data_IF_270364806307
#
_entry.id   IF_270364806307
#
_cell.length_a   1.000
_cell.length_b   1.000
_cell.length_c   1.000
_cell.angle_alpha   90.00
_cell.angle_beta   90.00
_cell.angle_gamma   90.00
#
_symmetry.space_group_name_H-M   'P 1'
#
loop_
_entity.id
_entity.type
_entity.pdbx_description
1 polymer ?
#
# COMPACT_ATOMS: atom_id res chain seq x y z
N UNK A 1 -29.35 -18.17 24.57
CA UNK A 1 -27.61 -17.19 25.06
C UNK A 1 -28.13 -15.79 25.14
N UNK A 2 -27.79 -15.06 26.45
CA UNK A 2 -27.55 -12.84 25.91
C UNK A 2 -27.71 -12.71 24.30
N UNK A 3 -28.46 -11.92 24.54
CA UNK A 3 -27.48 -11.25 22.81
C UNK A 3 -26.70 -10.10 23.49
N UNK A 4 -25.39 -10.46 22.42
CA UNK A 4 -24.22 -9.79 22.95
C UNK A 4 -24.40 -7.92 22.58
N UNK A 5 -24.49 -6.87 23.53
CA UNK A 5 -24.50 -5.68 22.87
C UNK A 5 -23.37 -4.63 23.17
N UNK A 6 -22.89 -4.21 21.80
CA UNK A 6 -21.54 -3.39 21.71
C UNK A 6 -22.26 -1.82 21.87
N UNK A 7 -21.38 -0.97 22.52
CA UNK A 7 -21.79 0.44 22.66
C UNK A 7 -20.97 1.73 22.27
N UNK A 8 -20.60 2.11 21.51
CA UNK A 8 -19.39 3.39 21.25
C UNK A 8 -20.21 4.41 21.25
N UNK A 9 -20.23 5.65 22.98
CA UNK A 9 -20.62 7.06 22.93
C UNK A 9 -19.33 8.21 23.26
N UNK A 10 -19.28 9.05 22.99
CA UNK A 10 -18.81 9.98 23.86
C UNK A 10 -17.66 10.01 24.55
N UNK A 11 -18.24 9.19 25.83
CA UNK A 11 -17.58 9.01 27.07
C UNK A 11 -17.01 7.40 27.69
N UNK A 12 -17.69 6.42 26.49
CA UNK A 12 -17.88 4.74 27.07
C UNK A 12 -17.67 4.31 25.91
N UNK A 13 -17.22 2.65 25.61
CA UNK A 13 -17.10 1.84 24.80
C UNK A 13 -17.38 0.85 25.91
N UNK A 14 -18.73 0.01 25.73
CA UNK A 14 -19.49 -1.20 26.62
C UNK A 14 -19.54 -2.90 25.29
N UNK A 15 -19.49 -3.38 26.65
CA UNK A 15 -20.39 -5.09 25.66
C UNK A 15 -20.88 -5.38 27.02
N UNK A 16 -21.97 -5.34 26.38
CA UNK A 16 -23.66 -5.80 27.53
C UNK A 16 -23.13 -5.14 28.90
N UNK A 17 -23.50 -3.36 28.26
CA UNK A 17 -23.00 -2.40 29.82
C UNK A 17 -21.96 -2.46 30.57
N UNK A 18 -21.08 -3.32 30.60
CA UNK A 18 -19.53 -3.34 31.22
C UNK A 18 -18.63 -2.51 30.24
N UNK A 19 -18.02 -0.99 30.69
CA UNK A 19 -17.16 -0.28 30.53
C UNK A 19 -15.77 -1.12 29.84
N UNK A 20 -15.06 -1.10 28.85
CA UNK A 20 -14.25 -1.59 28.18
C UNK A 20 -13.38 0.01 27.72
N UNK A 21 -11.72 -0.83 28.04
CA UNK A 21 -10.52 0.14 27.31
C UNK A 21 -9.93 -1.20 26.55
N UNK A 22 -9.01 -0.12 25.87
CA UNK A 22 -8.19 -0.99 24.92
C UNK A 22 -7.03 -0.76 25.85
N UNK A 23 -5.69 -1.75 25.87
CA UNK A 23 -6.39 -3.36 25.81
C UNK A 23 -7.14 -4.05 26.59
N UNK A 24 -7.52 -4.89 26.46
CA UNK A 24 -8.68 -5.21 27.19
C UNK A 24 -8.13 -6.74 28.12
N UNK A 25 -7.75 -6.99 28.90
CA UNK A 25 -7.10 -8.56 29.65
C UNK A 25 -8.68 -9.69 28.95
N UNK A 26 -7.90 -10.73 28.16
CA UNK A 26 -8.53 -11.43 28.04
C UNK A 26 -9.76 -12.52 29.00
N UNK A 27 -9.36 -12.12 30.36
CA UNK A 27 -10.49 -12.65 31.40
C UNK A 27 -11.42 -11.69 32.00
N UNK A 28 -11.23 -10.81 31.11
CA UNK A 28 -12.63 -9.76 31.46
C UNK A 28 -13.62 -10.05 29.91
N UNK A 29 -12.82 -10.24 29.01
CA UNK A 29 -13.74 -10.93 27.99
C UNK A 29 -14.59 -12.25 28.23
N UNK A 30 -13.44 -13.17 28.73
CA UNK A 30 -14.77 -14.38 29.22
C UNK A 30 -15.48 -14.29 30.36
N UNK A 31 -15.39 -13.40 31.35
CA UNK A 31 -16.38 -13.03 32.34
C UNK A 31 -18.07 -12.24 31.34
N UNK A 32 -17.52 -11.63 30.28
CA UNK A 32 -18.79 -10.37 29.72
C UNK A 32 -19.31 -11.36 28.14
N UNK A 33 -18.61 -12.36 27.79
CA UNK A 33 -19.82 -13.19 26.69
C UNK A 33 -19.78 -14.28 27.16
N UNK A 34 -19.35 -14.24 28.38
CA UNK A 34 -20.04 -15.86 28.81
C UNK A 34 -19.67 -17.32 27.79
N UNK A 35 -19.27 -17.32 26.69
CA UNK A 35 -19.11 -18.89 25.66
C UNK A 35 -18.10 -19.50 25.35
N UNK A 36 -18.27 -20.18 24.94
CA UNK A 36 -16.60 -20.60 24.36
C UNK A 36 -15.57 -20.46 23.98
N UNK A 37 -14.86 -20.34 24.28
CA UNK A 37 -13.81 -19.65 23.30
C UNK A 37 -12.76 -20.91 22.98
N UNK A 38 -12.50 -20.60 21.51
CA UNK A 38 -11.01 -21.49 21.21
C UNK A 38 -9.46 -20.62 21.15
N UNK A 39 -8.69 -21.03 20.75
CA UNK A 39 -7.60 -20.20 20.37
C UNK A 39 -6.67 -21.02 19.80
N UNK A 40 -6.47 -19.84 18.64
CA UNK A 40 -5.02 -20.38 17.44
C UNK A 40 -3.93 -19.16 18.05
N UNK A 41 -3.00 -20.00 17.35
CA UNK A 41 -1.76 -19.61 17.68
C UNK A 41 -1.24 -19.12 16.36
N UNK A 42 -1.02 -17.78 15.41
CA UNK A 42 -0.15 -17.72 14.37
C UNK A 42 0.83 -17.12 14.67
N UNK A 43 2.10 -17.18 13.27
CA UNK A 43 2.96 -16.14 13.76
C UNK A 43 3.63 -14.98 14.16
N UNK A 44 2.49 -13.95 14.11
CA UNK A 44 2.57 -12.47 14.81
C UNK A 44 0.98 -12.25 16.06
N UNK A 45 0.41 -13.29 15.84
CA UNK A 45 -0.71 -13.14 17.03
C UNK A 45 -1.36 -14.91 17.55
N UNK A 46 -1.99 -14.14 18.74
CA UNK A 46 -2.65 -15.34 19.46
C UNK A 46 -4.39 -14.67 19.19
N UNK A 47 -5.55 -15.55 18.46
CA UNK A 47 -6.63 -15.39 18.12
C UNK A 47 -7.53 -16.37 18.75
N UNK A 48 -8.30 -15.49 19.85
CA UNK A 48 -9.67 -16.06 20.48
C UNK A 48 -10.31 -16.07 19.58
N UNK A 49 -11.37 -17.36 19.28
CA UNK A 49 -12.94 -17.37 18.96
C UNK A 49 -13.82 -17.19 19.98
N UNK A 50 -15.19 -17.00 19.91
CA UNK A 50 -16.08 -17.18 20.28
C UNK A 50 -17.18 -17.35 19.19
N UNK A 51 -17.01 -19.29 18.81
CA UNK A 51 -17.84 -19.60 17.23
C UNK A 51 -19.06 -18.68 17.12
N UNK A 52 -20.19 -19.25 18.36
CA UNK A 52 -21.20 -19.15 18.15
C UNK A 52 -22.19 -17.16 18.55
N UNK A 53 -20.83 -16.67 18.85
CA UNK A 53 -20.85 -15.45 18.45
C UNK A 53 -20.74 -14.89 17.32
N UNK A 54 -19.95 -15.40 16.57
CA UNK A 54 -18.98 -13.77 15.94
C UNK A 54 -18.03 -13.09 15.97
N UNK A 55 -17.15 -13.39 16.99
CA UNK A 55 -16.55 -12.55 17.57
C UNK A 55 -15.09 -12.94 17.82
N UNK A 56 -14.52 -12.63 17.44
CA UNK A 56 -12.50 -12.96 17.15
C UNK A 56 -12.00 -12.04 18.03
N UNK A 57 -10.87 -11.87 19.15
CA UNK A 57 -10.18 -11.19 19.62
C UNK A 57 -8.79 -11.05 19.68
N UNK A 58 -7.65 -10.46 18.91
CA UNK A 58 -6.51 -10.38 18.76
C UNK A 58 -5.74 -10.12 19.53
N UNK A 59 -4.91 -11.05 20.10
CA UNK A 59 -3.95 -10.78 21.05
C UNK A 59 -2.34 -10.85 20.54
N UNK A 60 -1.55 -9.63 21.10
CA UNK A 60 -0.07 -10.54 20.89
C UNK A 60 0.50 -10.79 22.17
N UNK A 61 0.48 -10.59 22.57
CA UNK A 61 1.21 -11.85 23.80
C UNK A 61 0.17 -13.02 24.41
N UNK A 62 -1.36 -12.90 24.47
CA UNK A 62 -2.11 -14.09 25.25
C UNK A 62 -2.84 -13.33 26.12
N UNK A 63 -2.15 -12.15 26.37
CA UNK A 63 -2.79 -11.71 28.03
C UNK A 63 -3.72 -10.43 27.57
N UNK A 64 -3.37 -10.34 27.46
CA UNK A 64 -4.30 -8.38 26.52
C UNK A 64 -4.92 -8.87 25.06
N UNK A 65 -5.56 -8.31 24.87
CA UNK A 65 -6.49 -8.25 23.56
C UNK A 65 -6.53 -6.57 22.87
N UNK A 66 -5.65 -6.78 21.76
CA UNK A 66 -5.89 -5.32 21.27
C UNK A 66 -6.61 -4.96 20.33
N UNK A 67 -7.24 -6.09 19.75
CA UNK A 67 -8.75 -5.74 18.65
C UNK A 67 -9.62 -6.86 18.84
N UNK A 68 -10.96 -6.37 18.61
CA UNK A 68 -11.92 -7.47 18.61
C UNK A 68 -12.64 -7.07 16.99
N UNK A 69 -12.93 -8.45 16.43
CA UNK A 69 -13.27 -8.45 15.13
C UNK A 69 -14.93 -9.04 15.01
N UNK A 70 -15.92 -8.62 14.69
CA UNK A 70 -17.10 -9.20 14.42
C UNK A 70 -17.79 -9.40 13.33
N UNK A 71 -17.37 -10.65 12.85
CA UNK A 71 -17.50 -11.32 11.44
C UNK A 71 -19.27 -11.08 10.64
N UNK A 72 -19.38 -10.41 10.05
CA UNK A 72 -20.84 -10.12 9.29
C UNK A 72 -21.25 -11.18 8.37
N UNK A 73 -20.10 -12.34 7.88
CA UNK A 73 -20.06 -12.85 7.05
C UNK A 73 -19.02 -13.99 7.37
N UNK A 74 -19.59 -15.65 6.77
CA UNK A 74 -18.61 -16.78 7.08
C UNK A 74 -16.97 -16.30 6.40
N UNK A 75 -16.12 -16.38 7.41
CA UNK A 75 -14.89 -16.25 6.88
C UNK A 75 -14.06 -18.16 6.76
N UNK A 76 -13.11 -18.19 5.95
CA UNK A 76 -12.67 -19.67 5.70
C UNK A 76 -11.38 -19.67 5.71
N UNK A 77 -11.39 -19.23 7.11
CA UNK A 77 -9.37 -19.22 7.95
C UNK A 77 -9.80 -20.29 8.82
N UNK A 78 -9.26 -20.78 9.02
CA UNK A 78 -9.28 -21.93 10.71
C UNK A 78 -9.35 -20.82 11.56
N UNK A 79 -9.32 -20.02 12.04
CA UNK A 79 -9.60 -19.24 13.02
C UNK A 79 -11.15 -18.15 12.98
N UNK A 80 -11.67 -18.01 11.63
CA UNK A 80 -13.40 -17.79 11.57
C UNK A 80 -14.16 -18.45 12.19
N UNK A 81 -14.62 -17.54 12.92
CA UNK A 81 -15.93 -18.43 13.78
C UNK A 81 -17.14 -19.19 12.56
N UNK A 82 -17.72 -20.05 13.63
CA UNK A 82 -18.61 -21.05 12.64
C UNK A 82 -19.92 -20.07 12.18
N UNK A 83 -20.31 -19.48 13.22
CA UNK A 83 -21.54 -18.32 13.00
C UNK A 83 -21.22 -17.10 13.16
N UNK A 84 -22.11 -15.74 12.00
CA UNK A 84 -21.61 -14.92 11.70
C UNK A 84 -22.10 -14.24 13.35
N UNK A 85 -21.83 -12.79 14.24
CA UNK A 85 -22.24 -11.92 14.86
C UNK A 85 -23.61 -11.69 14.44
N UNK A 86 -24.45 -11.92 15.43
CA UNK A 86 -25.75 -11.41 15.53
C UNK A 86 -26.61 -10.40 16.80
N UNK A 87 -25.51 -9.75 17.25
CA UNK A 87 -25.55 -8.86 18.33
C UNK A 87 -26.18 -7.65 17.72
N UNK A 88 -26.06 -6.86 18.60
CA UNK A 88 -26.59 -5.18 18.67
C UNK A 88 -24.96 -4.41 18.45
N UNK A 89 -25.01 -3.85 17.76
CA UNK A 89 -23.40 -2.60 17.81
C UNK A 89 -23.97 -1.11 17.49
N UNK A 90 -23.89 -0.46 18.60
CA UNK A 90 -24.44 0.96 18.14
C UNK A 90 -22.96 2.10 18.20
N UNK A 91 -22.98 3.13 17.64
CA UNK A 91 -22.19 4.16 17.53
C UNK A 91 -23.03 5.29 17.82
N UNK A 92 -23.02 6.14 18.61
CA UNK A 92 -23.09 7.52 19.04
C UNK A 92 -24.78 7.20 19.35
N UNK A 93 -25.90 6.20 20.01
CA UNK A 93 -26.77 6.18 19.55
C UNK A 93 -27.55 5.67 18.48
N UNK A 94 -26.85 5.60 17.51
CA UNK A 94 -27.43 4.88 16.30
C UNK A 94 -27.08 3.63 16.36
N UNK A 95 -27.19 2.29 15.32
CA UNK A 95 -27.05 1.31 14.78
C UNK A 95 -25.60 1.55 13.67
N UNK A 96 -24.55 1.00 13.96
CA UNK A 96 -23.17 1.03 13.77
C UNK A 96 -23.31 0.80 12.42
N UNK A 97 -24.04 0.07 11.47
CA UNK A 97 -23.73 -0.11 9.91
C UNK A 97 -24.79 1.35 9.70
N UNK A 98 -25.87 1.44 10.00
CA UNK A 98 -26.59 2.87 9.33
C UNK A 98 -25.84 4.20 9.53
N UNK A 99 -25.09 4.43 10.81
CA UNK A 99 -24.14 5.35 10.86
C UNK A 99 -22.90 5.52 9.92
N UNK A 100 -22.03 4.18 10.09
CA UNK A 100 -21.54 4.13 9.05
C UNK A 100 -21.59 4.52 7.28
N UNK A 101 -22.95 3.84 7.33
CA UNK A 101 -23.28 4.40 6.03
C UNK A 101 -23.71 6.02 5.45
N UNK A 102 -24.65 6.58 6.47
CA UNK A 102 -24.89 7.73 6.42
C UNK A 102 -24.22 9.03 6.78
N UNK A 103 -23.01 8.41 7.22
CA UNK A 103 -21.73 9.24 7.72
C UNK A 103 -20.48 9.39 7.12
N UNK A 104 -20.31 8.88 5.78
CA UNK A 104 -19.52 8.71 4.98
C UNK A 104 -18.30 10.03 5.32
N UNK A 105 -18.56 11.03 5.20
CA UNK A 105 -17.82 12.40 5.45
C UNK A 105 -16.93 12.29 6.68
N UNK A 106 -17.85 11.39 7.96
CA UNK A 106 -16.63 11.63 9.01
C UNK A 106 -15.89 10.51 9.19
N UNK A 107 -15.64 9.66 7.92
CA UNK A 107 -14.94 8.70 7.88
C UNK A 107 -13.65 8.90 8.11
N UNK A 108 -12.60 7.99 8.62
CA UNK A 108 -11.18 7.98 9.38
C UNK A 108 -10.32 7.33 8.10
N UNK A 109 -9.44 7.84 7.17
CA UNK A 109 -8.58 7.05 6.74
C UNK A 109 -7.53 6.49 7.85
N UNK A 110 -7.06 4.98 7.55
CA UNK A 110 -6.91 4.41 9.41
C UNK A 110 -5.16 4.38 9.02
N UNK A 111 -5.33 3.85 7.63
CA UNK A 111 -4.04 3.50 6.80
C UNK A 111 -4.13 3.93 5.52
N UNK A 112 -2.64 3.99 4.70
CA UNK A 112 -2.83 4.69 3.05
C UNK A 112 -3.77 3.40 2.64
N UNK A 113 -4.35 3.30 1.18
CA UNK A 113 -5.12 2.60 0.48
C UNK A 113 -6.05 2.14 1.24
N UNK A 114 -6.80 2.75 2.43
CA UNK A 114 -8.00 2.53 3.19
C UNK A 114 -9.18 3.28 2.49
N UNK A 115 -9.92 2.22 1.82
CA UNK A 115 -11.00 3.02 0.92
C UNK A 115 -12.55 2.92 1.33
N UNK A 116 -12.00 2.34 2.39
CA UNK A 116 -13.16 2.29 3.73
C UNK A 116 -13.58 3.56 4.62
N UNK A 117 -12.31 3.62 4.84
CA UNK A 117 -12.23 4.48 6.65
C UNK A 117 -13.04 3.71 7.67
N UNK A 118 -12.48 4.40 8.45
CA UNK A 118 -13.09 4.02 10.25
C UNK A 118 -14.02 5.12 10.58
N UNK A 119 -15.09 5.02 11.72
CA UNK A 119 -15.46 5.68 12.82
C UNK A 119 -14.85 5.68 13.70
N UNK A 120 -13.99 6.89 14.43
CA UNK A 120 -13.47 7.30 15.28
C UNK A 120 -14.32 8.16 16.51
N UNK A 121 -14.15 7.42 17.78
CA UNK A 121 -14.93 8.11 18.98
C UNK A 121 -14.48 7.29 20.30
N UNK A 122 -14.26 8.22 21.00
CA UNK A 122 -13.90 8.06 22.46
C UNK A 122 -12.67 7.15 22.48
N UNK A 123 -11.68 7.92 21.71
CA UNK A 123 -10.44 6.88 21.24
C UNK A 123 -10.52 5.18 20.57
N UNK A 124 -11.73 4.75 20.40
CA UNK A 124 -12.09 3.65 19.74
C UNK A 124 -12.14 3.73 17.93
N UNK A 125 -11.27 3.35 17.25
CA UNK A 125 -11.60 3.23 15.74
C UNK A 125 -12.38 1.52 15.60
N UNK A 126 -13.83 2.10 14.47
CA UNK A 126 -14.24 1.14 14.21
C UNK A 126 -14.31 1.23 12.90
N UNK A 127 -13.54 0.26 12.13
CA UNK A 127 -13.41 -0.28 10.83
C UNK A 127 -13.84 -1.13 10.18
N UNK A 128 -14.71 -0.77 8.90
CA UNK A 128 -15.44 -1.99 8.20
C UNK A 128 -14.77 -2.81 7.06
N UNK A 129 -14.55 -3.71 6.87
CA UNK A 129 -14.48 -4.81 5.62
C UNK A 129 -15.09 -4.77 5.06
N UNK A 130 -15.54 -4.36 4.05
CA UNK A 130 -16.25 -4.01 2.80
C UNK A 130 -15.69 -3.77 1.66
N UNK A 131 -16.40 -5.03 0.40
CA UNK A 131 -16.10 -4.46 -0.83
C UNK A 131 -17.52 -3.96 -1.51
N UNK A 132 -17.70 -2.88 -1.85
CA UNK A 132 -18.94 -2.44 -3.30
C UNK A 132 -20.85 -2.56 -2.53
N UNK A 133 -20.86 -3.18 -1.62
CA UNK A 133 -22.52 -3.60 -1.49
C UNK A 133 -22.42 -4.90 0.02
N UNK A 134 -21.05 -5.22 0.13
CA UNK A 134 -20.97 -6.65 1.14
C UNK A 134 -19.98 -5.88 2.09
N UNK A 135 -20.59 -6.03 3.23
CA UNK A 135 -19.84 -5.69 5.02
C UNK A 135 -19.38 -7.42 5.41
N UNK A 136 -18.10 -7.35 5.20
CA UNK A 136 -17.61 -8.81 5.45
C UNK A 136 -17.28 -9.08 7.52
N UNK A 137 -17.08 -7.87 7.66
CA UNK A 137 -16.38 -7.77 8.82
C UNK A 137 -16.35 -6.12 10.08
N UNK A 138 -16.47 -6.23 11.39
CA UNK A 138 -15.80 -4.68 11.97
C UNK A 138 -14.70 -5.27 12.88
N UNK A 139 -13.77 -4.56 12.44
CA UNK A 139 -12.66 -4.32 13.16
C UNK A 139 -13.03 -3.11 14.59
N UNK A 140 -12.54 -3.32 15.60
CA UNK A 140 -13.08 -2.20 16.96
C UNK A 140 -11.86 -2.75 17.89
N UNK A 141 -10.81 -1.56 17.97
CA UNK A 141 -9.62 -1.17 18.41
C UNK A 141 -9.61 0.19 19.17
N UNK A 142 -8.52 0.26 20.15
CA UNK A 142 -7.85 1.64 20.53
C UNK A 142 -7.40 2.10 19.12
N UNK A 143 -8.04 3.64 18.93
CA UNK A 143 -7.31 4.67 17.94
C UNK A 143 -6.05 5.17 18.16
N UNK A 144 -4.97 4.70 17.98
CA UNK A 144 -3.70 5.80 17.93
C UNK A 144 -3.31 6.57 17.23
N UNK A 145 -4.36 7.18 16.76
CA UNK A 145 -3.83 8.40 15.48
C UNK A 145 -3.85 7.43 13.95
N UNK A 146 -4.36 8.28 12.91
CA UNK A 146 -3.54 7.92 11.75
C UNK A 146 -2.07 8.20 11.42
N UNK A 147 -1.78 6.48 10.84
CA UNK A 147 -1.01 6.18 9.91
C UNK A 147 -0.31 6.61 8.84
N UNK A 148 -0.46 7.35 8.64
CA UNK A 148 -0.47 8.05 7.24
C UNK A 148 0.85 8.64 7.54
N UNK A 149 1.90 7.97 6.63
CA UNK A 149 3.13 8.47 6.60
C UNK A 149 3.16 9.89 5.82
N UNK A 150 3.25 10.61 6.72
CA UNK A 150 3.37 12.62 5.99
C UNK A 150 4.35 12.48 5.14
N UNK A 151 4.00 12.71 3.92
CA UNK A 151 5.04 12.87 2.87
C UNK A 151 5.20 14.11 2.35
N UNK A 152 6.43 14.71 2.68
CA UNK A 152 7.04 15.97 2.63
C UNK A 152 6.16 16.62 1.48
N UNK A 153 5.79 17.96 1.65
CA UNK A 153 4.87 18.29 0.46
C UNK A 153 6.26 18.36 -0.74
N UNK A 154 7.33 18.71 -0.66
CA UNK A 154 8.35 18.97 -1.91
C UNK A 154 9.14 17.90 -1.88
N UNK A 155 8.98 16.44 -1.36
CA UNK A 155 9.50 15.45 -2.08
C UNK A 155 9.51 15.23 -3.29
N UNK A 156 8.44 15.02 -4.44
CA UNK A 156 8.38 14.91 -5.82
C UNK A 156 8.00 16.30 -6.26
N UNK A 157 8.73 16.85 -5.51
CA UNK A 157 8.47 18.45 -6.63
C UNK A 157 9.69 18.56 -7.61
N UNK A 158 10.13 18.60 -8.49
CA UNK A 158 11.10 18.86 -9.49
C UNK A 158 11.76 19.98 -9.02
N UNK A 159 12.40 20.43 -8.71
CA UNK A 159 13.27 21.26 -8.52
C UNK A 159 14.29 21.96 -9.48
N UNK A 160 14.63 23.07 -9.56
CA UNK A 160 15.36 23.74 -10.97
C UNK A 160 17.12 23.38 -10.35
N UNK A 161 17.58 22.91 -11.40
CA UNK A 161 18.99 22.65 -10.97
C UNK A 161 19.88 23.46 -11.47
N UNK A 162 20.90 24.06 -10.90
CA UNK A 162 21.79 24.79 -11.26
C UNK A 162 23.19 24.03 -11.81
N UNK A 163 23.32 23.01 -12.79
CA UNK A 163 24.22 21.99 -13.34
C UNK A 163 23.88 22.03 -14.61
N UNK A 164 24.92 21.22 -15.39
CA UNK A 164 24.37 20.87 -16.98
C UNK A 164 23.72 19.28 -16.86
N UNK A 165 22.40 19.21 -17.48
CA UNK A 165 21.75 18.17 -17.68
C UNK A 165 22.12 17.29 -18.53
N UNK A 166 21.99 16.31 -18.81
CA UNK A 166 21.62 14.89 -19.91
C UNK A 166 20.51 15.12 -20.29
N UNK A 167 20.74 15.64 -21.80
CA UNK A 167 19.51 15.89 -22.69
C UNK A 167 19.46 14.11 -23.12
N UNK A 168 18.07 13.41 -22.84
CA UNK A 168 17.49 12.02 -23.66
C UNK A 168 17.05 12.65 -24.55
N UNK A 169 17.12 11.47 -26.10
CA UNK A 169 16.10 11.52 -26.98
C UNK A 169 15.08 10.38 -26.98
N UNK A 170 15.41 9.69 -26.27
CA UNK A 170 14.65 8.22 -25.70
C UNK A 170 13.98 7.84 -24.61
N UNK A 171 12.82 7.84 -24.38
CA UNK A 171 12.36 7.81 -22.83
C UNK A 171 12.94 6.14 -22.28
N UNK A 172 13.27 5.11 -23.04
CA UNK A 172 13.17 3.70 -22.31
C UNK A 172 14.77 3.71 -22.36
N UNK A 173 15.64 4.22 -22.97
CA UNK A 173 17.02 4.40 -22.35
C UNK A 173 16.91 5.36 -21.04
N UNK A 174 16.29 6.41 -21.09
CA UNK A 174 16.04 7.51 -19.92
C UNK A 174 15.90 6.47 -18.67
N UNK A 175 15.00 5.70 -18.98
CA UNK A 175 14.40 4.51 -17.83
C UNK A 175 15.51 3.58 -17.35
N UNK A 176 16.09 3.78 -18.21
CA UNK A 176 17.19 2.40 -17.83
C UNK A 176 18.51 3.04 -17.03
N UNK A 177 19.09 4.52 -17.58
CA UNK A 177 19.76 5.09 -16.41
C UNK A 177 18.86 5.23 -15.41
N UNK A 178 17.47 6.14 -15.16
CA UNK A 178 17.23 5.92 -13.72
C UNK A 178 16.97 4.45 -13.13
N UNK A 179 16.73 3.43 -13.56
CA UNK A 179 16.98 2.21 -12.32
C UNK A 179 18.27 2.03 -12.25
N UNK A 180 19.37 2.25 -12.93
CA UNK A 180 20.97 2.45 -12.33
C UNK A 180 21.07 3.32 -11.26
N UNK A 181 20.96 4.71 -11.86
CA UNK A 181 21.34 5.47 -10.53
C UNK A 181 20.02 5.59 -9.24
N UNK A 182 19.38 5.02 -9.67
CA UNK A 182 18.46 5.96 -8.62
C UNK A 182 17.45 4.04 -7.32
N UNK A 183 17.82 3.29 -8.24
CA UNK A 183 17.49 1.85 -7.64
C UNK A 183 18.83 1.49 -7.46
N UNK A 184 19.70 0.68 -8.37
CA UNK A 184 20.91 -0.07 -7.89
C UNK A 184 22.06 1.31 -7.25
N UNK A 185 22.39 1.47 -7.38
CA UNK A 185 23.42 2.76 -7.18
C UNK A 185 23.11 3.48 -5.96
N UNK A 186 21.50 4.29 -6.00
CA UNK A 186 20.76 5.00 -5.28
C UNK A 186 21.47 6.42 -5.12
N UNK A 187 22.02 6.74 -5.85
CA UNK A 187 22.79 8.12 -6.02
C UNK A 187 21.95 9.45 -6.57
N UNK A 188 20.78 8.88 -7.37
CA UNK A 188 19.92 10.09 -7.99
C UNK A 188 18.60 10.14 -6.86
N UNK A 189 18.22 11.35 -5.73
CA UNK A 189 17.87 10.94 -5.11
C UNK A 189 15.90 12.36 -5.29
N UNK A 190 15.30 12.44 -4.86
CA UNK A 190 14.90 11.31 -3.82
C UNK A 190 14.57 10.02 -4.42
N UNK A 191 14.23 8.72 -3.96
CA UNK A 191 14.15 7.11 -4.49
C UNK A 191 13.00 7.60 -4.79
N UNK A 192 12.55 7.37 -5.87
CA UNK A 192 10.72 7.17 -6.14
C UNK A 192 10.20 5.91 -5.77
N UNK A 193 9.00 6.31 -5.06
CA UNK A 193 8.04 5.50 -4.63
C UNK A 193 6.51 5.53 -5.35
N UNK A 194 5.75 4.44 -5.64
CA UNK A 194 4.58 4.71 -6.58
C UNK A 194 3.60 4.78 -5.45
N UNK A 195 3.41 4.14 -4.06
CA UNK A 195 2.93 4.04 -3.08
C UNK A 195 2.87 5.89 -2.69
N UNK A 196 3.95 5.74 -2.23
CA UNK A 196 4.16 7.16 -1.69
C UNK A 196 3.77 8.26 -2.89
N UNK A 197 4.16 8.31 -4.44
CA UNK A 197 3.57 9.08 -5.23
C UNK A 197 2.23 9.38 -5.44
N UNK A 198 0.91 8.39 -5.36
CA UNK A 198 -0.03 8.69 -4.85
C UNK A 198 -0.69 9.07 -3.73
N UNK A 199 -0.04 9.01 -2.88
CA UNK A 199 -0.62 9.72 -1.40
C UNK A 199 -0.51 11.13 -1.59
N UNK A 200 0.76 11.35 -1.99
CA UNK A 200 1.70 12.31 -2.34
C UNK A 200 0.93 13.33 -3.13
N UNK A 201 0.16 13.11 -4.61
CA UNK A 201 -0.60 13.55 -5.77
C UNK A 201 -1.56 13.95 -5.55
N UNK A 202 -2.18 15.12 -4.57
CA UNK A 202 -3.25 15.62 -4.09
C UNK A 202 -3.84 16.26 -5.68
N UNK A 203 -3.52 16.25 -6.56
CA UNK A 203 -4.17 17.08 -7.88
C UNK A 203 -5.65 16.30 -8.27
N UNK A 204 -5.27 14.91 -7.92
CA UNK A 204 -6.77 13.61 -8.20
C UNK A 204 -6.44 12.35 -7.31
N UNK A 205 -7.47 11.33 -7.09
CA UNK A 205 -7.42 10.71 -6.76
C UNK A 205 -6.58 9.70 -8.01
N UNK A 206 -5.95 8.78 -7.50
CA UNK A 206 -5.14 7.53 -8.77
C UNK A 206 -5.61 6.21 -7.76
N UNK A 207 -6.21 5.94 -8.70
CA UNK A 207 -6.53 4.72 -7.92
C UNK A 207 -6.01 3.61 -8.65
N UNK A 208 -4.84 2.90 -7.86
CA UNK A 208 -4.13 1.57 -8.04
C UNK A 208 -4.46 0.48 -8.62
N UNK A 209 -5.61 0.11 -8.13
CA UNK A 209 -6.21 -1.25 -8.23
C UNK A 209 -7.33 -1.19 -9.83
N UNK A 210 -7.70 0.55 -10.23
CA UNK A 210 -7.97 0.22 -11.23
C UNK A 210 -7.15 0.60 -12.69
N UNK A 211 -6.31 1.57 -11.95
CA UNK A 211 -5.30 2.77 -13.18
C UNK A 211 -4.45 1.85 -13.10
N UNK A 212 -3.74 0.47 -12.15
CA UNK A 212 -2.63 -0.10 -12.38
C UNK A 212 -2.07 -1.18 -13.41
N UNK A 213 -2.95 -1.09 -14.03
CA UNK A 213 -2.92 -2.39 -14.98
C UNK A 213 -2.58 -1.25 -16.84
N UNK A 214 -2.17 -0.38 -16.67
CA UNK A 214 -1.56 0.56 -17.60
C UNK A 214 -0.71 1.85 -16.73
N UNK A 215 0.30 2.20 -17.76
CA UNK A 215 1.41 3.20 -16.93
C UNK A 215 0.66 4.79 -16.30
N UNK A 216 0.63 5.15 -15.66
CA UNK A 216 0.15 5.94 -14.69
C UNK A 216 0.57 7.15 -15.09
N UNK A 217 -0.28 8.36 -15.89
CA UNK A 217 0.31 9.29 -16.39
C UNK A 217 1.33 10.34 -16.16
N UNK A 218 0.92 10.42 -14.87
CA UNK A 218 1.38 11.31 -13.43
C UNK A 218 2.90 11.36 -13.49
N UNK A 219 3.29 9.54 -13.43
CA UNK A 219 4.16 9.18 -13.05
C UNK A 219 5.12 9.31 -14.25
N UNK A 220 4.64 8.87 -15.44
CA UNK A 220 4.94 8.44 -16.49
C UNK A 220 5.77 10.29 -16.77
N UNK A 221 4.95 11.24 -16.62
CA UNK A 221 5.66 12.22 -17.04
C UNK A 221 6.76 12.93 -16.24
N UNK A 222 6.36 12.71 -14.67
CA UNK A 222 7.21 12.65 -13.60
C UNK A 222 8.45 12.38 -13.87
N UNK A 223 8.58 10.84 -14.75
CA UNK A 223 10.01 10.54 -15.24
C UNK A 223 10.89 11.06 -16.31
N UNK A 224 9.41 11.44 -17.22
CA UNK A 224 10.24 12.21 -18.14
C UNK A 224 10.94 13.79 -18.02
N UNK A 225 10.30 14.18 -16.96
CA UNK A 225 10.40 15.81 -16.50
C UNK A 225 11.82 15.54 -15.99
N UNK A 226 12.10 14.72 -15.07
CA UNK A 226 13.08 13.86 -14.06
C UNK A 226 14.89 14.61 -14.38
N UNK A 227 15.29 15.50 -13.53
CA UNK A 227 16.32 16.01 -14.41
C UNK A 227 17.44 15.09 -13.90
N UNK A 228 18.18 14.72 -15.18
CA UNK A 228 19.24 13.62 -14.22
C UNK A 228 20.67 14.52 -15.33
N UNK A 229 21.37 15.14 -13.27
CA UNK A 229 22.47 15.37 -13.87
C UNK A 229 23.87 14.69 -14.74
N UNK A 230 24.17 15.97 -15.59
CA UNK A 230 25.51 15.12 -16.27
C UNK A 230 26.74 14.38 -15.84
N UNK A 231 26.99 14.65 -14.32
CA UNK A 231 27.93 14.37 -13.74
C UNK A 231 28.20 12.79 -12.79
N UNK A 232 26.58 12.41 -13.32
CA UNK A 232 26.17 10.68 -12.98
C UNK A 232 26.79 10.24 -14.28
N UNK A 233 26.93 10.44 -15.45
CA UNK A 233 27.40 9.87 -16.51
C UNK A 233 28.60 9.23 -16.88
N UNK A 234 29.24 9.55 -15.92
CA UNK A 234 30.62 8.36 -15.51
C UNK A 234 30.14 7.35 -14.69
N UNK A 235 29.23 7.65 -13.77
CA UNK A 235 28.67 6.35 -12.78
C UNK A 235 28.04 5.19 -13.44
N UNK A 236 27.58 5.39 -14.81
CA UNK A 236 26.97 4.56 -15.90
C UNK A 236 28.36 3.45 -16.53
N UNK A 237 28.20 2.05 -15.85
CA UNK A 237 29.10 1.24 -16.71
C UNK A 237 28.38 0.24 -17.27
N UNK A 238 27.15 -0.03 -16.87
CA UNK A 238 26.21 -1.37 -17.66
C UNK A 238 24.86 -1.22 -17.69
N UNK A 239 24.40 -1.37 -18.59
CA UNK A 239 22.61 -1.22 -18.08
C UNK A 239 22.18 -2.91 -18.65
N UNK A 240 21.56 -3.09 -17.30
CA UNK A 240 20.83 -4.28 -17.15
C UNK A 240 19.51 -3.78 -17.07
N UNK A 241 18.47 -4.52 -18.18
CA UNK A 241 17.02 -4.31 -18.44
C UNK A 241 16.44 -6.09 -17.97
N UNK A 242 15.42 -5.63 -16.73
CA UNK A 242 14.79 -7.00 -16.44
C UNK A 242 13.16 -6.44 -16.31
N UNK A 243 12.54 -7.61 -16.46
CA UNK A 243 11.06 -7.11 -16.02
C UNK A 243 10.58 -6.74 -15.08
N UNK A 244 11.92 -7.50 -13.84
CA UNK A 244 11.36 -7.01 -12.51
C UNK A 244 11.97 -5.84 -12.01
N UNK A 245 12.16 -5.40 -12.83
CA UNK A 245 13.51 -3.81 -12.72
C UNK A 245 12.36 -2.88 -11.67
N UNK A 246 12.79 -2.29 -10.77
CA UNK A 246 11.84 -1.56 -9.96
C UNK A 246 11.82 -0.30 -10.86
N UNK A 247 11.90 0.22 -11.57
CA UNK A 247 11.36 1.36 -12.33
C UNK A 247 10.24 1.32 -13.17
N UNK A 248 9.98 -0.44 -13.60
CA UNK A 248 8.88 -0.33 -14.70
C UNK A 248 7.97 -0.66 -13.55
N UNK A 249 7.86 -1.38 -12.61
CA UNK A 249 7.05 -1.51 -11.17
C UNK A 249 6.62 -0.26 -10.53
N UNK A 250 7.65 0.66 -11.12
CA UNK A 250 6.79 2.30 -10.59
C UNK A 250 6.26 2.77 -11.25
N UNK A 251 6.51 2.42 -12.90
CA UNK A 251 5.17 3.38 -13.68
C UNK A 251 4.28 2.44 -14.18
N UNK A 252 3.91 0.90 -13.53
CA UNK A 252 3.04 -0.19 -13.92
C UNK A 252 2.77 -0.82 -12.93
N UNK A 253 2.10 -1.02 -12.04
CA UNK A 253 1.93 -1.45 -10.80
C UNK A 253 1.78 -3.52 -11.01
N UNK A 254 1.10 -3.58 -12.36
CA UNK A 254 0.71 -4.76 -12.71
C UNK A 254 1.18 -5.37 -14.04
N UNK A 255 2.26 -4.79 -13.99
CA UNK A 255 3.01 -5.03 -15.23
C UNK A 255 3.01 -6.63 -15.02
N UNK A 256 3.47 -7.34 -16.15
CA UNK A 256 3.93 -8.63 -16.49
C UNK A 256 5.42 -8.85 -17.05
N UNK A 257 6.12 -8.06 -17.12
CA UNK A 257 7.20 -7.99 -17.56
C UNK A 257 7.42 -8.01 -19.14
N UNK A 258 6.28 -7.92 -20.14
CA UNK A 258 6.37 -8.28 -21.51
C UNK A 258 6.04 -7.12 -21.91
N UNK A 259 5.51 -5.75 -21.97
CA UNK A 259 4.95 -4.76 -22.25
C UNK A 259 6.07 -3.82 -22.72
N UNK A 260 5.49 -3.68 -24.08
CA UNK A 260 6.22 -2.74 -25.18
C UNK A 260 6.49 -0.87 -24.85
N UNK A 261 5.75 -0.21 -23.69
CA UNK A 261 5.36 0.82 -23.59
C UNK A 261 6.81 1.78 -23.98
N UNK A 262 8.13 1.28 -23.49
CA UNK A 262 9.26 1.93 -23.17
C UNK A 262 10.58 0.89 -23.72
N UNK A 263 10.09 0.44 -24.94
CA UNK A 263 10.85 -0.23 -25.74
C UNK A 263 11.92 1.05 -25.81
N UNK A 264 13.05 1.29 -25.98
CA UNK A 264 14.38 1.51 -26.37
C UNK A 264 14.49 1.79 -28.15
N UNK A 265 14.16 2.70 -28.68
CA UNK A 265 14.84 2.75 -30.09
C UNK A 265 15.54 3.38 -30.80
N UNK A 266 16.38 3.66 -30.13
CA UNK A 266 17.81 3.71 -30.27
C UNK A 266 18.63 4.20 -29.34
N UNK A 267 20.00 3.82 -30.14
CA UNK A 267 20.86 4.03 -28.74
C UNK A 267 21.81 5.56 -28.99
N UNK A 268 21.17 6.52 -29.10
CA UNK A 268 22.45 7.92 -29.43
C UNK A 268 22.22 8.51 -28.33
N UNK A 269 21.55 8.35 -27.09
CA UNK A 269 21.73 8.75 -25.59
C UNK A 269 22.98 8.08 -25.30
N UNK A 270 23.73 7.05 -26.00
CA UNK A 270 24.61 6.33 -25.42
C UNK A 270 25.65 6.94 -25.07
N UNK A 271 26.25 7.69 -26.10
CA UNK A 271 26.92 9.18 -26.64
C UNK A 271 27.35 9.93 -24.97
N UNK A 272 26.48 9.90 -24.39
CA UNK A 272 26.57 10.85 -23.02
C UNK A 272 27.80 10.34 -21.88
N UNK A 273 27.23 8.59 -21.94
CA UNK A 273 28.31 7.88 -20.65
C UNK A 273 29.45 6.80 -21.05
N UNK A 274 30.36 7.46 -21.13
CA UNK A 274 31.78 7.49 -21.95
C UNK A 274 32.28 6.01 -21.08
N UNK A 275 31.91 5.85 -19.90
CA UNK A 275 32.16 4.33 -19.23
C UNK A 275 31.53 3.14 -19.02
N UNK A 276 30.06 3.55 -19.93
CA UNK A 276 29.16 2.46 -20.26
C UNK A 276 29.85 1.57 -21.21
N UNK A 277 29.95 0.24 -20.87
CA UNK A 277 31.05 -1.15 -22.02
C UNK A 277 29.60 -2.09 -22.00
N UNK A 278 28.54 -2.26 -21.04
CA UNK A 278 27.72 -3.43 -21.33
C UNK A 278 26.43 -3.29 -21.75
N UNK A 279 25.62 -3.82 -22.09
CA UNK A 279 23.99 -3.69 -21.94
C UNK A 279 23.41 -4.78 -22.03
N UNK A 280 22.55 -5.36 -20.98
CA UNK A 280 21.68 -6.68 -21.28
C UNK A 280 20.21 -5.89 -21.35
N UNK A 281 19.74 -6.61 -22.64
CA UNK A 281 18.58 -5.87 -22.75
C UNK A 281 16.98 -6.35 -23.02
N UNK A 282 15.72 -6.16 -22.80
CA UNK A 282 14.84 -7.11 -22.56
C UNK A 282 14.22 -5.89 -22.83
N UNK A 283 14.03 -4.71 -23.28
CA UNK A 283 12.55 -3.78 -23.88
C UNK A 283 13.84 -2.61 -24.50
N UNK A 284 13.95 -3.36 -25.79
CA UNK A 284 14.41 -2.59 -26.81
C UNK A 284 13.97 -2.76 -28.40
N UNK A 285 14.55 -2.54 -29.75
CA UNK A 285 14.38 -2.63 -31.10
C UNK A 285 15.73 -3.19 -31.07
N UNK A 286 15.33 -4.24 -32.29
CA UNK A 286 16.47 -5.18 -32.91
C UNK A 286 17.78 -4.06 -33.27
N UNK A 287 17.18 -2.76 -34.50
CA UNK A 287 18.69 -2.23 -34.61
C UNK A 287 19.31 -1.80 -33.08
N UNK A 288 18.80 -1.50 -31.74
CA UNK A 288 19.35 -1.02 -30.62
C UNK A 288 20.66 -1.75 -30.36
N UNK A 289 20.46 -3.31 -30.24
CA UNK A 289 21.54 -3.78 -29.85
C UNK A 289 23.22 -3.91 -30.96
N UNK A 290 22.87 -3.80 -32.06
CA UNK A 290 23.57 -3.34 -33.59
C UNK A 290 24.71 -2.25 -33.10
N UNK A 291 23.62 -0.52 -32.73
CA UNK A 291 23.92 0.47 -32.84
C UNK A 291 24.97 0.60 -31.42
N UNK A 292 24.62 -0.08 -29.96
CA UNK A 292 25.27 -0.07 -29.30
C UNK A 292 26.79 -1.33 -29.48
N UNK A 293 26.74 -2.01 -29.94
CA UNK A 293 27.77 -2.78 -30.30
C UNK A 293 28.70 -1.58 -31.44
N UNK A 294 28.01 -1.34 -32.50
CA UNK A 294 29.00 -0.52 -33.22
C UNK A 294 29.59 1.00 -31.98
N UNK A 295 29.36 0.81 -31.47
CA UNK A 295 29.65 1.87 -30.42
C UNK A 295 30.61 1.36 -29.45
N UNK A 296 30.88 -0.10 -29.60
CA UNK A 296 32.31 -0.19 -28.65
C UNK A 296 31.56 -0.33 -27.40
N UNK A 297 29.88 -0.81 -26.95
CA UNK A 297 29.02 -1.28 -26.08
C UNK A 297 28.63 -2.68 -26.00
N UNK A 298 29.37 -3.80 -25.27
CA UNK A 298 28.69 -5.08 -25.58
C UNK A 298 27.27 -5.24 -25.10
N UNK A 299 26.59 -5.16 -26.49
CA UNK A 299 25.55 -5.45 -26.04
C UNK A 299 24.53 -7.10 -26.31
N UNK A 300 23.93 -7.43 -25.65
CA UNK A 300 22.62 -9.19 -25.97
C UNK A 300 21.64 -8.76 -24.68
N UNK A 301 20.87 -9.81 -25.48
CA UNK A 301 20.12 -10.23 -25.36
C UNK A 301 19.68 -11.05 -23.54
N UNK A 302 18.64 -10.47 -22.81
CA UNK A 302 17.90 -11.73 -21.67
C UNK A 302 17.74 -12.95 -21.52
#
# INVERSE_FOLDING_TARGET
MTMIKLDISQNNFTINDTSLNFPIEIEVLDKILLANKRTVKKKHNIIYTWDDLGILAYSKNGQVVESLLLELKKGDFDFSSKDIFKGQFYFDNEEVITYYKTNKDKRVKLFDGDSNGALVLNNISVWFDSDKNNMEAIEIAAFKGVSIQKIPKDKYTIKEVNEELIEFSDFGFKLSIIQELMYTKEILEPKFDLFEFVIWYTKRDIDLEKEGYEPIPEVTQYFKDLPIPKKFATEITEIYQDGGNEIYMQLLRFGEGWEGYWDIENAKDAKHFPNLKKAILCYAKENVLNELNDMGIKSEWI
#
